data_IF_444124698270
#
_entry.id   IF_444124698270
#
_cell.length_a   1.000
_cell.length_b   1.000
_cell.length_c   1.000
_cell.angle_alpha   90.00
_cell.angle_beta   90.00
_cell.angle_gamma   90.00
#
_symmetry.space_group_name_H-M   'P 1'
#
loop_
_entity.id
_entity.type
_entity.pdbx_description
1 polymer ?
#
# COMPACT_ATOMS: atom_id res chain seq x y z
N UNK A 1 -16.17 44.76 30.55
CA UNK A 1 -15.00 44.70 31.62
C UNK A 1 -14.68 42.94 31.86
N UNK A 2 -13.74 42.58 31.44
CA UNK A 2 -13.19 41.21 31.67
C UNK A 2 -13.74 40.29 31.48
N UNK A 3 -13.42 38.62 31.06
CA UNK A 3 -12.06 38.27 30.58
C UNK A 3 -11.94 37.37 29.55
N UNK A 4 -10.62 37.50 28.95
CA UNK A 4 -11.00 36.68 27.85
C UNK A 4 -9.85 35.35 28.55
N UNK A 5 -10.07 33.68 28.05
CA UNK A 5 -8.85 33.00 28.48
C UNK A 5 -8.80 32.12 27.03
N UNK A 6 -7.35 32.72 26.73
CA UNK A 6 -6.87 32.01 25.40
C UNK A 6 -5.90 30.91 26.31
N UNK A 7 -6.05 29.64 25.56
CA UNK A 7 -5.43 28.44 26.24
C UNK A 7 -4.71 28.36 25.02
N UNK A 8 -3.39 28.87 24.48
CA UNK A 8 -2.52 28.09 23.63
C UNK A 8 -1.42 27.13 24.82
N UNK A 9 -0.48 26.65 23.85
CA UNK A 9 0.58 25.94 24.61
C UNK A 9 0.53 24.20 24.89
N UNK A 10 1.05 23.29 24.28
CA UNK A 10 2.83 23.55 23.82
C UNK A 10 2.87 22.45 22.86
N UNK A 11 4.00 22.99 21.63
CA UNK A 11 4.59 22.55 20.64
C UNK A 11 5.76 22.19 21.24
N UNK A 12 6.02 20.91 21.50
CA UNK A 12 7.42 20.82 21.84
C UNK A 12 8.85 20.86 20.86
N UNK A 13 9.54 21.92 20.95
CA UNK A 13 10.90 22.51 20.47
C UNK A 13 12.32 21.86 20.74
N UNK A 14 12.41 20.41 20.24
CA UNK A 14 13.31 19.89 20.44
C UNK A 14 14.59 20.24 19.39
N UNK A 15 15.97 21.17 20.58
CA UNK A 15 16.79 21.77 19.76
C UNK A 15 17.51 20.95 20.09
N UNK A 16 18.67 20.17 19.05
CA UNK A 16 19.36 19.77 19.36
C UNK A 16 21.09 20.34 19.04
N UNK A 17 21.49 20.91 20.13
CA UNK A 17 22.94 21.56 19.71
C UNK A 17 23.76 20.63 19.35
N UNK A 18 24.21 20.42 18.16
CA UNK A 18 25.18 19.93 17.35
C UNK A 18 26.34 21.01 17.66
N UNK A 19 27.78 20.61 18.32
CA UNK A 19 29.16 21.37 18.89
C UNK A 19 29.95 21.25 17.28
N UNK A 20 30.50 22.86 16.52
CA UNK A 20 31.06 22.35 15.97
C UNK A 20 32.42 22.50 16.41
N UNK A 21 33.17 21.55 15.81
CA UNK A 21 34.97 21.42 16.08
C UNK A 21 35.41 21.43 14.76
N UNK A 22 35.96 21.95 14.22
CA UNK A 22 36.59 22.00 12.83
C UNK A 22 38.61 21.84 13.14
N UNK A 23 38.85 20.56 12.36
CA UNK A 23 40.25 20.58 12.14
C UNK A 23 40.47 20.02 10.66
N UNK A 24 41.14 21.18 10.35
CA UNK A 24 41.87 20.91 8.46
C UNK A 24 43.27 21.05 8.64
N UNK A 25 43.90 19.42 7.94
CA UNK A 25 45.14 19.29 7.53
C UNK A 25 44.49 18.07 6.90
N UNK A 26 45.42 17.61 5.40
CA UNK A 26 46.28 18.75 4.89
C UNK A 26 47.03 17.26 4.10
N UNK A 27 46.99 17.39 2.70
CA UNK A 27 48.07 17.11 1.73
C UNK A 27 47.59 15.25 0.98
N UNK A 28 47.88 15.60 -0.13
CA UNK A 28 47.57 14.64 -1.79
C UNK A 28 48.47 13.41 -1.54
N UNK A 29 48.00 12.60 -2.68
CA UNK A 29 48.88 11.54 -3.05
C UNK A 29 50.16 11.58 -3.98
N UNK A 30 50.64 10.51 -4.57
CA UNK A 30 50.11 9.08 -5.09
C UNK A 30 51.40 8.19 -5.07
N UNK A 31 50.70 6.87 -5.33
CA UNK A 31 51.49 5.90 -5.12
C UNK A 31 51.23 4.74 -6.34
N UNK A 32 51.82 4.10 -7.28
CA UNK A 32 51.49 3.40 -8.13
C UNK A 32 52.07 2.15 -7.72
N UNK A 33 51.87 0.82 -7.65
CA UNK A 33 52.49 -0.20 -8.36
C UNK A 33 51.41 -1.40 -8.93
N UNK A 34 51.46 -1.87 -9.67
CA UNK A 34 51.67 -3.03 -10.64
C UNK A 34 51.95 -4.27 -9.61
N UNK A 35 51.66 -5.57 -10.01
CA UNK A 35 52.02 -6.46 -10.51
C UNK A 35 51.00 -7.48 -10.45
N UNK A 36 50.30 -8.06 -11.74
CA UNK A 36 50.55 -9.19 -12.44
C UNK A 36 50.14 -10.90 -11.67
N UNK A 37 49.17 -11.13 -12.63
CA UNK A 37 49.24 -12.43 -13.13
C UNK A 37 49.67 -13.66 -12.73
N UNK A 38 48.52 -15.01 -12.99
CA UNK A 38 48.45 -16.13 -12.78
C UNK A 38 48.29 -16.97 -11.33
N UNK A 39 48.03 -17.94 -10.91
CA UNK A 39 47.61 -19.37 -12.44
C UNK A 39 46.64 -20.41 -11.59
N UNK A 40 45.63 -20.86 -12.23
CA UNK A 40 45.87 -22.60 -11.36
C UNK A 40 44.60 -22.95 -10.64
N UNK A 41 43.16 -23.72 -10.76
CA UNK A 41 42.58 -24.67 -10.55
C UNK A 41 43.90 -26.06 -10.73
N UNK A 42 43.33 -27.03 -9.87
CA UNK A 42 42.14 -28.20 -10.11
C UNK A 42 41.65 -28.67 -9.30
N UNK A 43 40.70 -29.59 -9.55
CA UNK A 43 40.32 -30.66 -9.13
C UNK A 43 39.09 -31.08 -7.77
N UNK A 44 37.88 -31.37 -8.30
CA UNK A 44 37.52 -33.03 -8.23
C UNK A 44 37.48 -33.86 -6.21
N UNK A 45 36.48 -34.30 -5.70
CA UNK A 45 36.17 -35.23 -5.63
C UNK A 45 34.64 -35.76 -6.19
N UNK A 46 34.56 -36.50 -6.92
CA UNK A 46 32.69 -37.69 -6.26
C UNK A 46 32.91 -38.35 -5.28
N UNK A 47 31.88 -38.47 -5.03
CA UNK A 47 31.61 -39.87 -4.24
C UNK A 47 29.95 -40.00 -4.43
N UNK A 48 30.03 -41.35 -5.39
CA UNK A 48 28.58 -42.05 -5.58
C UNK A 48 28.32 -43.25 -4.76
N UNK A 49 26.84 -43.34 -4.23
CA UNK A 49 26.12 -44.34 -4.09
C UNK A 49 25.20 -44.69 -4.53
N UNK A 50 24.95 -45.86 -5.41
CA UNK A 50 24.09 -46.48 -6.22
C UNK A 50 23.29 -47.65 -5.69
N UNK A 51 21.66 -47.35 -5.68
CA UNK A 51 20.41 -48.60 -5.47
C UNK A 51 20.38 -49.41 -4.76
N UNK A 52 19.22 -49.99 -3.75
CA UNK A 52 18.17 -50.69 -4.26
C UNK A 52 16.95 -50.88 -3.90
N UNK A 53 16.03 -50.98 -5.37
CA UNK A 53 14.83 -51.42 -5.01
C UNK A 53 13.66 -52.77 -4.04
N UNK A 54 12.91 -53.07 -3.31
CA UNK A 54 11.66 -53.27 -3.95
C UNK A 54 10.93 -53.10 -2.54
N UNK A 55 9.22 -53.17 -2.77
CA UNK A 55 8.18 -53.32 -2.62
C UNK A 55 7.30 -53.21 -1.68
N UNK A 56 5.89 -53.62 -2.20
CA UNK A 56 3.87 -53.08 -1.91
C UNK A 56 4.27 -54.59 -0.63
N UNK A 57 3.34 -54.16 0.41
CA UNK A 57 2.42 -55.04 1.02
C UNK A 57 1.16 -54.47 1.21
N UNK A 58 -0.25 -54.90 0.41
CA UNK A 58 -1.98 -54.67 0.73
C UNK A 58 -2.09 -54.45 2.31
N UNK A 59 -3.16 -54.00 2.34
CA UNK A 59 -4.54 -54.31 3.36
C UNK A 59 -4.18 -54.77 4.49
N UNK A 60 -5.53 -55.52 5.46
CA UNK A 60 -6.88 -55.02 5.32
C UNK A 60 -7.49 -54.48 6.05
N UNK A 61 -8.88 -53.74 5.69
CA UNK A 61 -10.40 -53.58 6.21
C UNK A 61 -10.65 -53.90 7.13
N UNK A 62 -11.40 -53.71 8.47
CA UNK A 62 -12.68 -54.03 9.07
C UNK A 62 -13.80 -52.93 9.12
N UNK A 63 -14.87 -53.11 9.21
CA UNK A 63 -16.15 -51.72 9.70
C UNK A 63 -16.45 -53.05 10.89
N UNK A 64 -17.04 -52.80 12.21
CA UNK A 64 -18.34 -53.18 12.52
C UNK A 64 -18.98 -51.63 13.99
N UNK A 65 -19.63 -51.70 13.37
CA UNK A 65 -20.68 -51.19 14.66
C UNK A 65 -21.10 -52.25 15.49
N UNK A 66 -22.03 -51.93 16.52
CA UNK A 66 -23.00 -52.48 17.12
C UNK A 66 -23.23 -51.19 18.75
N UNK A 67 -24.71 -51.46 18.80
CA UNK A 67 -25.34 -50.68 20.15
C UNK A 67 -25.34 -50.84 21.50
N UNK A 68 -25.52 -49.90 22.39
CA UNK A 68 -25.43 -50.45 23.64
C UNK A 68 -26.10 -49.22 24.81
N UNK A 69 -27.42 -49.08 25.04
CA UNK A 69 -27.77 -48.24 25.95
C UNK A 69 -27.62 -48.27 27.81
N UNK A 70 -27.92 -47.63 28.29
CA UNK A 70 -28.59 -47.16 29.63
C UNK A 70 -29.07 -45.57 30.12
N UNK A 71 -30.24 -45.03 29.90
CA UNK A 71 -31.08 -45.29 30.43
C UNK A 71 -31.18 -44.43 31.67
N UNK A 72 -32.26 -43.20 31.88
CA UNK A 72 -33.30 -42.68 33.11
C UNK A 72 -33.63 -41.15 32.64
N UNK A 73 -34.59 -40.43 32.79
CA UNK A 73 -36.00 -41.30 33.17
C UNK A 73 -36.95 -39.96 33.22
N UNK A 74 -38.63 -40.15 32.85
CA UNK A 74 -39.35 -38.78 33.76
C UNK A 74 -39.35 -37.38 32.25
N UNK A 75 -40.65 -38.02 31.30
CA UNK A 75 -41.71 -38.25 31.75
C UNK A 75 -42.92 -36.97 32.01
N UNK A 76 -43.77 -36.44 30.36
CA UNK A 76 -44.90 -36.24 30.78
C UNK A 76 -45.10 -34.34 30.69
N UNK A 77 -46.06 -33.96 30.40
CA UNK A 77 -47.68 -33.87 29.41
C UNK A 77 -48.44 -32.80 29.28
N UNK A 78 -49.06 -31.78 28.14
CA UNK A 78 -49.79 -31.40 27.71
C UNK A 78 -49.95 -30.08 27.78
N UNK A 79 -50.32 -29.08 26.31
CA UNK A 79 -51.01 -28.11 26.39
C UNK A 79 -51.09 -26.57 27.05
N UNK A 80 -50.67 -25.75 26.12
CA UNK A 80 -51.96 -24.66 25.65
C UNK A 80 -51.20 -22.97 26.42
N UNK A 81 -51.00 -22.03 25.69
CA UNK A 81 -51.21 -20.58 25.64
C UNK A 81 -50.79 -19.52 26.51
N UNK A 82 -50.06 -18.66 26.16
CA UNK A 82 -50.33 -17.43 26.19
C UNK A 82 -49.15 -16.79 25.79
N UNK A 83 -49.54 -15.46 24.80
CA UNK A 83 -48.70 -14.07 24.62
C UNK A 83 -47.54 -13.89 25.26
N UNK A 84 -46.13 -14.14 24.96
CA UNK A 84 -45.51 -13.13 25.27
C UNK A 84 -44.30 -12.65 24.17
N UNK A 85 -44.69 -11.32 23.78
CA UNK A 85 -43.62 -10.46 23.01
C UNK A 85 -42.53 -10.69 23.92
N UNK A 86 -41.43 -11.16 23.19
CA UNK A 86 -40.21 -10.75 24.18
C UNK A 86 -39.17 -10.02 22.32
N UNK A 87 -39.46 -9.20 21.87
CA UNK A 87 -39.21 -7.99 21.25
C UNK A 87 -37.11 -8.99 21.46
N UNK A 88 -36.80 -9.59 19.94
CA UNK A 88 -35.60 -9.29 20.20
C UNK A 88 -34.64 -8.42 19.60
N UNK A 89 -34.13 -7.35 20.69
CA UNK A 89 -33.48 -6.43 19.98
C UNK A 89 -32.42 -6.71 18.82
N UNK A 90 -32.69 -6.59 17.58
CA UNK A 90 -31.52 -7.31 16.77
C UNK A 90 -30.45 -6.03 17.08
N UNK A 91 -29.09 -6.21 17.83
CA UNK A 91 -27.93 -5.47 17.91
C UNK A 91 -27.32 -4.89 16.44
N UNK A 92 -28.24 -3.96 15.73
CA UNK A 92 -28.19 -3.45 14.46
C UNK A 92 -27.48 -2.22 14.70
N UNK A 93 -26.14 -2.33 14.26
CA UNK A 93 -25.08 -1.03 13.41
C UNK A 93 -25.46 0.39 14.31
N UNK A 94 -24.83 0.97 15.45
CA UNK A 94 -24.88 2.57 15.47
C UNK A 94 -24.27 2.90 14.18
N UNK A 95 -25.09 3.54 13.65
CA UNK A 95 -24.61 4.26 12.32
C UNK A 95 -23.83 5.26 12.53
N UNK A 96 -23.65 6.59 12.45
CA UNK A 96 -23.09 7.95 12.45
C UNK A 96 -22.31 7.80 13.61
N UNK A 97 -22.60 7.32 14.60
CA UNK A 97 -21.86 7.00 15.95
C UNK A 97 -20.73 6.10 15.48
N UNK A 98 -20.62 4.54 14.97
CA UNK A 98 -19.70 4.06 14.71
C UNK A 98 -18.63 4.63 13.81
N UNK A 99 -19.16 5.73 12.66
CA UNK A 99 -18.72 6.37 11.87
C UNK A 99 -17.68 7.69 12.65
N UNK A 100 -18.75 8.17 13.12
CA UNK A 100 -17.43 8.87 14.59
C UNK A 100 -16.20 8.65 15.57
N UNK A 101 -16.78 7.19 15.33
CA UNK A 101 -15.18 6.64 16.33
C UNK A 101 -14.15 5.99 15.85
N UNK A 102 -14.45 5.63 14.37
CA UNK A 102 -14.01 5.20 13.27
C UNK A 102 -13.05 6.26 12.82
N UNK A 103 -13.34 7.61 12.53
CA UNK A 103 -12.72 8.95 12.62
C UNK A 103 -11.32 9.51 13.68
N UNK A 104 -11.97 8.99 14.60
CA UNK A 104 -10.91 9.58 15.43
C UNK A 104 -9.48 8.29 15.26
N UNK A 105 -9.82 7.63 14.67
CA UNK A 105 -8.22 6.79 14.02
C UNK A 105 -7.83 6.49 13.22
N UNK A 106 -8.46 7.46 12.31
CA UNK A 106 -8.33 7.70 10.82
C UNK A 106 -7.83 9.31 10.29
N UNK A 107 -8.02 10.25 11.10
CA UNK A 107 -8.23 11.66 11.03
C UNK A 107 -7.08 11.90 10.10
N UNK A 108 -6.11 11.18 10.61
CA UNK A 108 -4.77 11.89 10.08
C UNK A 108 -3.83 11.05 8.55
N UNK A 109 -5.53 10.86 8.03
CA UNK A 109 -5.31 9.15 6.97
C UNK A 109 -6.31 9.98 6.12
N UNK A 110 -5.80 9.76 4.54
CA UNK A 110 -7.35 10.12 3.52
C UNK A 110 -8.69 8.98 3.99
N UNK A 111 -8.64 7.84 4.60
CA UNK A 111 -9.72 7.90 4.81
C UNK A 111 -10.56 8.90 5.88
N UNK A 112 -9.93 9.44 6.68
CA UNK A 112 -10.37 10.52 7.69
C UNK A 112 -10.92 11.53 6.65
N UNK A 113 -10.46 12.00 5.80
CA UNK A 113 -11.82 13.04 4.57
C UNK A 113 -12.86 12.74 4.37
N UNK A 114 -12.31 11.09 3.86
CA UNK A 114 -14.06 10.36 3.38
C UNK A 114 -14.74 10.53 4.62
N UNK A 115 -14.48 9.79 5.35
CA UNK A 115 -15.41 9.52 6.61
C UNK A 115 -15.82 10.84 7.38
N UNK A 116 -15.33 11.79 6.96
CA UNK A 116 -15.72 13.28 7.23
C UNK A 116 -16.71 13.49 6.09
N UNK A 117 -16.62 13.39 4.85
CA UNK A 117 -17.53 13.82 3.75
C UNK A 117 -18.72 12.97 4.17
N UNK A 118 -18.52 11.65 4.40
CA UNK A 118 -19.87 10.99 4.73
C UNK A 118 -20.31 11.18 5.69
N UNK A 119 -19.78 11.21 6.93
CA UNK A 119 -20.95 12.05 7.75
C UNK A 119 -21.83 13.53 7.61
N UNK A 120 -20.72 14.48 6.93
CA UNK A 120 -21.41 15.81 6.79
C UNK A 120 -22.14 15.51 5.90
N UNK A 121 -22.32 14.88 4.20
CA UNK A 121 -23.45 14.78 3.43
C UNK A 121 -24.28 14.03 3.75
N UNK A 122 -24.03 12.70 4.53
CA UNK A 122 -25.81 11.66 5.10
C UNK A 122 -25.86 11.49 6.36
N UNK A 123 -24.95 12.48 7.35
CA UNK A 123 -25.13 12.41 8.91
C UNK A 123 -25.46 13.79 8.94
N UNK A 124 -25.63 15.02 8.04
CA UNK A 124 -25.89 16.02 8.19
C UNK A 124 -26.42 16.57 9.89
N UNK A 125 -28.06 16.14 9.54
CA UNK A 125 -28.85 16.37 10.53
C UNK A 125 -28.66 15.85 12.17
N UNK A 126 -27.46 14.98 12.12
CA UNK A 126 -27.44 14.19 13.54
C UNK A 126 -26.39 14.34 14.14
N UNK A 127 -25.21 15.40 13.21
CA UNK A 127 -24.41 16.21 13.88
C UNK A 127 -24.29 17.42 14.88
N UNK A 128 -23.49 17.84 15.89
CA UNK A 128 -23.66 19.04 16.19
C UNK A 128 -22.99 19.49 15.31
N UNK A 129 -22.87 21.19 15.76
CA UNK A 129 -22.26 22.36 14.82
C UNK A 129 -20.20 21.98 15.26
N UNK A 130 -20.07 21.65 16.50
CA UNK A 130 -18.70 21.65 16.65
C UNK A 130 -18.29 20.33 16.26
N UNK A 131 -19.08 19.19 16.26
CA UNK A 131 -18.66 17.85 15.18
C UNK A 131 -18.65 18.27 13.90
N UNK A 132 -19.17 18.96 13.41
CA UNK A 132 -19.49 19.62 11.60
C UNK A 132 -17.88 19.85 11.47
N UNK A 133 -18.01 21.37 12.02
CA UNK A 133 -16.13 21.68 12.03
C UNK A 133 -15.33 21.15 12.46
N UNK A 134 -15.21 19.99 13.26
CA UNK A 134 -14.01 19.25 13.39
C UNK A 134 -14.02 18.16 11.87
N UNK A 135 -15.38 17.69 11.46
CA UNK A 135 -15.38 16.80 10.04
C UNK A 135 -14.97 17.99 9.07
N UNK A 136 -15.14 19.70 9.35
CA UNK A 136 -14.94 20.19 7.40
C UNK A 136 -13.51 20.49 7.38
N UNK A 137 -12.76 20.34 8.97
CA UNK A 137 -11.24 20.43 8.72
C UNK A 137 -10.50 19.31 8.63
N UNK A 138 -10.76 18.08 8.40
CA UNK A 138 -10.70 16.77 8.18
C UNK A 138 -11.22 17.06 6.98
N UNK A 139 -12.18 17.11 6.24
CA UNK A 139 -12.08 17.04 4.97
C UNK A 139 -11.63 18.06 4.64
N UNK A 140 -11.00 19.43 4.56
CA UNK A 140 -10.45 19.92 3.67
C UNK A 140 -9.29 20.39 4.48
N UNK A 141 -8.25 19.46 4.76
CA UNK A 141 -7.22 19.23 5.81
C UNK A 141 -5.95 19.52 4.36
N UNK A 142 -6.44 18.62 3.26
CA UNK A 142 -5.49 18.44 2.07
C UNK A 142 -4.93 20.26 1.17
N UNK A 143 -6.14 21.01 1.29
CA UNK A 143 -6.31 22.10 0.71
C UNK A 143 -5.21 23.30 2.14
N UNK A 144 -5.87 23.10 3.27
CA UNK A 144 -5.36 23.43 4.82
C UNK A 144 -3.31 23.26 4.52
N UNK A 145 -2.83 22.12 3.74
CA UNK A 145 -1.77 21.49 3.73
C UNK A 145 -1.32 21.88 2.45
N UNK A 146 -2.66 22.41 1.32
CA UNK A 146 -1.28 23.02 -0.16
C UNK A 146 -1.42 24.28 0.25
N UNK A 147 -2.38 24.73 1.08
CA UNK A 147 -1.89 26.95 1.44
C UNK A 147 -0.67 26.90 2.18
N UNK A 148 -0.20 26.08 2.56
CA UNK A 148 0.82 25.82 4.05
C UNK A 148 2.33 25.83 2.91
N UNK A 149 2.10 24.75 1.96
CA UNK A 149 3.13 24.39 1.60
C UNK A 149 3.14 25.38 0.15
N UNK A 150 2.37 26.35 -0.57
CA UNK A 150 2.23 27.51 -1.26
C UNK A 150 2.97 29.02 -0.61
N UNK A 151 2.59 29.01 0.96
CA UNK A 151 3.59 30.42 1.97
C UNK A 151 4.73 29.57 1.93
N UNK A 152 4.94 28.38 2.26
CA UNK A 152 6.25 27.96 2.19
C UNK A 152 7.27 28.48 1.02
N UNK A 153 6.72 28.02 -0.10
CA UNK A 153 7.44 28.14 -1.31
C UNK A 153 7.28 29.41 -1.84
N UNK A 154 6.20 30.58 -1.50
CA UNK A 154 6.41 31.72 -1.50
C UNK A 154 7.37 32.66 -0.56
N UNK A 155 7.57 31.92 0.71
CA UNK A 155 8.70 32.76 1.53
C UNK A 155 10.04 31.90 0.98
N UNK A 156 10.35 31.25 -0.10
CA UNK A 156 11.62 30.81 0.13
C UNK A 156 12.06 29.52 0.45
N UNK A 157 11.13 28.68 1.06
CA UNK A 157 11.82 27.24 1.55
C UNK A 157 10.84 25.85 0.63
N UNK A 158 11.30 26.28 -0.09
CA UNK A 158 11.21 25.34 -1.19
C UNK A 158 10.88 23.59 -0.29
N UNK A 159 11.97 22.94 -0.06
CA UNK A 159 12.05 21.67 0.90
C UNK A 159 10.94 21.54 1.69
N UNK A 160 10.77 22.86 2.51
CA UNK A 160 9.56 22.13 3.32
C UNK A 160 8.37 22.41 2.59
N UNK A 161 8.12 22.95 1.81
CA UNK A 161 6.64 23.09 0.82
C UNK A 161 6.40 21.91 0.29
N UNK A 162 7.80 21.38 -0.39
CA UNK A 162 7.73 20.14 -1.07
C UNK A 162 7.31 18.98 0.39
N UNK A 163 7.61 18.74 1.42
CA UNK A 163 7.77 18.14 2.39
C UNK A 163 5.78 18.23 2.83
N UNK A 164 5.37 19.45 2.68
CA UNK A 164 4.29 19.62 3.07
C UNK A 164 2.98 19.19 2.15
N UNK A 165 3.47 19.63 0.63
CA UNK A 165 3.03 19.45 -0.32
C UNK A 165 2.62 17.77 -0.32
N UNK A 166 3.63 16.52 0.25
CA UNK A 166 3.65 14.86 0.13
C UNK A 166 2.54 14.62 1.50
N UNK A 167 2.36 15.44 2.12
CA UNK A 167 1.51 15.33 3.13
C UNK A 167 -0.13 15.75 2.65
N UNK A 168 -0.16 16.65 1.65
CA UNK A 168 -1.12 16.86 1.00
C UNK A 168 -1.79 15.92 0.31
N UNK A 169 -0.63 15.21 -0.69
CA UNK A 169 -1.22 14.05 -1.33
C UNK A 169 -1.68 13.05 -0.37
N UNK A 170 -0.82 12.51 0.77
CA UNK A 170 -1.73 11.83 1.19
C UNK A 170 -3.01 11.76 1.77
N UNK A 171 -3.05 12.92 2.57
CA UNK A 171 -4.65 13.21 2.86
C UNK A 171 -5.52 13.11 1.65
N UNK A 172 -4.88 13.21 0.46
CA UNK A 172 -5.98 13.49 -0.62
C UNK A 172 -5.19 12.52 -1.80
N UNK A 173 -4.88 11.31 -2.11
CA UNK A 173 -4.25 10.95 -2.54
C UNK A 173 -4.94 10.27 -4.17
N UNK A 174 -6.24 10.79 -4.44
CA UNK A 174 -6.70 10.87 -5.61
C UNK A 174 -6.69 12.43 -6.69
N UNK A 175 -6.37 13.43 -5.57
CA UNK A 175 -6.69 14.65 -6.21
C UNK A 175 -5.46 15.19 -7.12
N UNK A 176 -5.41 14.55 -8.39
CA UNK A 176 -4.73 14.81 -9.34
C UNK A 176 -3.68 16.52 -9.17
N UNK A 177 -4.37 17.22 -8.61
CA UNK A 177 -4.07 18.50 -9.13
C UNK A 177 -2.70 18.97 -7.86
N UNK A 178 -2.77 17.93 -6.89
CA UNK A 178 -1.53 17.66 -5.75
C UNK A 178 -0.03 17.24 -6.44
N UNK A 179 -0.71 16.26 -6.95
CA UNK A 179 0.64 15.71 -7.91
C UNK A 179 1.62 16.56 -8.67
N UNK A 180 0.67 17.64 -9.66
CA UNK A 180 0.91 18.72 -10.26
C UNK A 180 1.84 19.52 -9.55
N UNK A 181 0.95 20.16 -8.08
CA UNK A 181 1.69 21.00 -7.93
C UNK A 181 3.29 20.35 -7.38
N UNK A 182 2.85 19.12 -7.30
CA UNK A 182 4.32 18.77 -6.57
C UNK A 182 5.19 18.17 -7.52
N UNK A 183 5.36 18.59 -8.53
CA UNK A 183 5.81 18.52 -9.62
C UNK A 183 6.80 19.93 -9.58
N UNK A 184 5.86 21.13 -10.21
CA UNK A 184 6.27 22.17 -9.73
C UNK A 184 7.51 22.61 -8.59
N UNK A 185 7.00 21.93 -7.67
CA UNK A 185 7.83 22.45 -6.29
C UNK A 185 9.12 21.37 -6.20
N UNK A 186 9.17 20.44 -6.83
CA UNK A 186 10.46 19.51 -6.91
C UNK A 186 11.64 20.02 -7.84
N UNK A 187 10.62 20.62 -9.32
CA UNK A 187 11.49 21.42 -10.35
C UNK A 187 12.45 22.39 -10.19
N UNK A 188 11.56 23.15 -9.03
CA UNK A 188 12.03 24.35 -8.37
C UNK A 188 13.58 24.04 -7.20
N UNK A 189 13.14 22.41 -6.36
CA UNK A 189 14.24 21.81 -5.43
C UNK A 189 15.23 21.42 -6.44
N UNK A 190 15.24 21.66 -7.80
CA UNK A 190 16.17 21.14 -8.86
C UNK A 190 16.29 19.20 -9.22
N UNK A 191 15.28 18.62 -8.21
CA UNK A 191 14.73 17.57 -8.94
C UNK A 191 14.18 17.23 -10.40
N UNK A 192 15.29 16.11 -11.13
CA UNK A 192 14.96 15.80 -12.70
C UNK A 192 13.65 15.58 -13.25
N UNK A 193 13.41 15.79 -14.17
CA UNK A 193 12.75 15.40 -14.93
C UNK A 193 12.46 14.08 -15.68
N UNK A 194 12.37 13.09 -14.28
CA UNK A 194 11.75 11.82 -14.37
C UNK A 194 10.25 11.52 -14.32
N UNK A 195 10.17 10.37 -14.73
CA UNK A 195 8.98 9.65 -14.74
C UNK A 195 8.50 9.24 -13.15
N UNK A 196 7.38 9.77 -12.06
CA UNK A 196 7.81 9.50 -10.71
C UNK A 196 6.16 8.38 -10.76
N UNK A 197 6.73 7.83 -9.91
CA UNK A 197 5.62 6.55 -9.31
C UNK A 197 4.69 6.85 -7.96
N UNK A 198 3.85 7.27 -7.70
CA UNK A 198 2.90 6.68 -6.53
C UNK A 198 2.04 6.12 -5.93
N UNK A 199 1.92 5.20 -5.37
CA UNK A 199 1.04 3.58 -4.51
C UNK A 199 0.16 4.37 -3.39
N UNK A 200 -1.01 4.99 -3.49
CA UNK A 200 -1.85 5.43 -2.23
C UNK A 200 -1.42 6.14 -1.92
N UNK A 201 -0.97 7.82 -2.33
CA UNK A 201 -0.41 8.57 -2.05
C UNK A 201 1.09 8.67 -1.35
N UNK A 202 1.95 7.60 -1.46
CA UNK A 202 3.17 7.23 -1.39
C UNK A 202 3.93 7.12 -2.61
N UNK A 203 5.32 7.80 -2.38
CA UNK A 203 5.85 8.26 -3.57
C UNK A 203 7.02 6.55 -3.36
N UNK A 204 7.54 6.12 -4.71
CA UNK A 204 8.13 4.71 -4.83
C UNK A 204 9.23 4.82 -4.98
N UNK A 205 9.98 4.31 -4.22
CA UNK A 205 11.66 4.82 -4.43
C UNK A 205 11.77 4.22 -5.50
N UNK A 206 11.70 2.99 -6.76
CA UNK A 206 12.12 2.66 -7.31
C UNK A 206 10.77 3.81 -8.39
N UNK A 207 11.99 3.98 -9.06
CA UNK A 207 11.36 4.94 -10.67
C UNK A 207 11.22 4.06 -11.80
N UNK A 208 9.76 4.17 -11.83
CA UNK A 208 9.33 4.08 -13.50
C UNK A 208 10.06 4.62 -14.53
N UNK A 209 10.32 3.89 -15.78
CA UNK A 209 10.73 4.73 -16.88
C UNK A 209 9.97 4.77 -18.17
N UNK A 210 9.78 5.58 -18.78
CA UNK A 210 9.53 5.23 -20.11
C UNK A 210 10.59 4.24 -21.66
N UNK A 211 10.07 3.26 -21.88
CA UNK A 211 9.96 2.93 -23.47
C UNK A 211 9.55 2.40 -24.55
N UNK A 212 10.20 3.11 -25.59
CA UNK A 212 8.84 2.51 -26.74
C UNK A 212 7.34 2.79 -26.49
N UNK A 213 6.80 4.32 -26.02
CA UNK A 213 5.82 4.37 -25.68
C UNK A 213 5.13 3.52 -24.75
N UNK A 214 5.80 2.76 -23.54
CA UNK A 214 5.59 2.40 -22.77
C UNK A 214 5.71 2.93 -21.45
N UNK A 215 4.93 2.92 -20.16
CA UNK A 215 5.53 3.46 -19.02
C UNK A 215 5.11 2.32 -18.39
N UNK A 216 6.58 2.09 -18.16
CA UNK A 216 7.25 0.35 -16.82
C UNK A 216 6.91 1.23 -15.80
N UNK A 217 6.65 0.51 -15.04
CA UNK A 217 6.55 0.49 -13.25
C UNK A 217 6.95 -0.52 -12.68
N UNK A 218 7.66 -0.76 -11.57
CA UNK A 218 8.05 -1.47 -10.31
C UNK A 218 6.68 -2.60 -10.26
N UNK A 219 6.53 -3.86 -10.26
CA UNK A 219 5.44 -4.80 -10.59
C UNK A 219 5.29 -4.71 -9.39
N UNK A 220 6.42 -5.53 -8.32
CA UNK A 220 6.26 -5.86 -6.84
C UNK A 220 5.86 -4.76 -6.20
N UNK A 221 6.83 -3.53 -6.53
CA UNK A 221 6.37 -2.47 -5.39
C UNK A 221 4.93 -2.13 -5.59
N UNK A 222 4.35 -2.09 -6.55
CA UNK A 222 2.97 -1.71 -6.28
C UNK A 222 2.04 -2.89 -6.23
N UNK A 223 2.69 -4.07 -6.33
CA UNK A 223 1.38 -4.77 -5.72
C UNK A 223 1.95 -5.04 -4.09
N UNK A 224 2.35 -5.23 -3.82
CA UNK A 224 2.96 -4.97 -1.94
C UNK A 224 2.60 -3.56 -1.45
N UNK A 225 1.98 -2.96 -2.13
CA UNK A 225 1.18 -1.62 -1.55
C UNK A 225 0.08 -1.48 -1.68
N UNK A 226 -0.38 -2.26 -2.51
CA UNK A 226 -1.73 -2.64 -2.42
C UNK A 226 -2.06 -3.88 -1.72
N UNK A 227 -1.35 -4.41 -0.42
CA UNK A 227 -2.10 -5.40 -0.08
C UNK A 227 -1.73 -6.96 -0.22
N UNK A 228 -1.02 -7.02 -1.87
CA UNK A 228 -0.96 -8.10 -2.12
C UNK A 228 0.16 -9.10 -1.60
N UNK A 229 0.08 -10.34 -1.95
CA UNK A 229 1.60 -11.10 -1.63
C UNK A 229 2.33 -11.86 -2.97
N UNK A 230 3.21 -11.48 -2.93
CA UNK A 230 3.88 -11.91 -3.98
C UNK A 230 5.21 -12.80 -3.56
N UNK A 231 5.43 -13.16 -4.75
CA UNK A 231 6.19 -14.28 -4.86
C UNK A 231 7.64 -14.83 -5.73
N UNK A 232 8.51 -14.94 -5.73
CA UNK A 232 9.74 -15.54 -6.81
C UNK A 232 10.11 -16.44 -7.09
N UNK A 233 9.39 -16.69 -8.15
CA UNK A 233 10.02 -18.16 -8.50
C UNK A 233 11.27 -18.46 -9.75
N UNK A 234 12.64 -18.82 -8.71
CA UNK A 234 13.82 -18.38 -9.76
C UNK A 234 14.50 -19.24 -11.29
N UNK A 235 13.46 -20.32 -11.23
CA UNK A 235 13.39 -22.24 -11.62
C UNK A 235 12.81 -21.26 -13.53
N UNK A 236 11.40 -20.94 -12.88
CA UNK A 236 10.67 -20.40 -14.10
C UNK A 236 10.92 -18.89 -14.32
N UNK A 237 11.90 -18.29 -13.75
CA UNK A 237 11.66 -16.79 -14.12
C UNK A 237 10.30 -16.14 -13.83
N UNK A 238 9.51 -16.11 -12.75
CA UNK A 238 8.31 -16.18 -12.96
C UNK A 238 7.89 -14.90 -11.32
N UNK A 239 6.89 -14.18 -11.71
CA UNK A 239 6.23 -13.67 -10.58
C UNK A 239 5.09 -14.38 -10.14
N UNK A 240 4.77 -14.70 -8.82
CA UNK A 240 3.92 -14.58 -8.49
C UNK A 240 2.89 -14.17 -7.94
N UNK A 241 1.42 -13.24 -8.01
CA UNK A 241 0.69 -12.50 -7.17
C UNK A 241 -0.68 -13.16 -6.76
N UNK A 242 -0.95 -13.12 -5.19
CA UNK A 242 -2.27 -13.08 -4.56
C UNK A 242 -2.86 -11.89 -4.46
N UNK A 243 -3.86 -11.42 -4.57
CA UNK A 243 -4.55 -10.48 -4.05
C UNK A 243 -6.18 -10.74 -3.80
N UNK A 244 -7.01 -10.61 -3.13
CA UNK A 244 -8.38 -10.82 -2.74
C UNK A 244 -9.05 -11.90 -3.84
N UNK A 245 -8.68 -12.89 -3.71
CA UNK A 245 -8.30 -14.59 -4.47
C UNK A 245 -7.78 -13.94 -6.10
N UNK A 246 -7.56 -13.46 -6.80
CA UNK A 246 -7.21 -12.86 -7.92
C UNK A 246 -5.66 -13.82 -7.62
N UNK A 247 -5.40 -14.44 -9.22
CA UNK A 247 -4.11 -14.89 -8.83
C UNK A 247 -3.52 -14.96 -10.32
N UNK A 248 -2.40 -14.10 -9.85
CA UNK A 248 -1.16 -13.52 -11.64
C UNK A 248 0.14 -14.26 -11.50
N UNK A 249 0.27 -14.76 -12.52
CA UNK A 249 1.44 -15.04 -13.39
C UNK A 249 2.21 -14.37 -14.34
N UNK A 250 3.38 -14.26 -13.94
CA UNK A 250 3.96 -13.14 -14.96
C UNK A 250 5.20 -13.67 -15.06
N UNK A 251 5.88 -14.12 -16.40
CA UNK A 251 6.85 -14.43 -16.48
C UNK A 251 7.65 -13.20 -17.35
N UNK A 252 8.98 -13.26 -17.08
CA UNK A 252 10.02 -12.75 -17.64
C UNK A 252 10.56 -12.60 -18.77
N UNK A 253 10.65 -11.32 -19.57
CA UNK A 253 10.84 -11.93 -21.65
C UNK A 253 9.43 -11.82 -21.70
N UNK A 254 8.42 -12.42 -21.41
CA UNK A 254 7.39 -13.04 -21.91
C UNK A 254 5.96 -11.61 -21.82
N UNK A 255 5.54 -11.63 -22.93
CA UNK A 255 4.11 -11.03 -23.18
C UNK A 255 2.98 -11.39 -23.03
N UNK A 256 2.90 -12.22 -22.16
CA UNK A 256 1.59 -12.87 -22.09
C UNK A 256 2.10 -13.24 -20.33
N UNK A 257 1.04 -12.72 -19.80
CA UNK A 257 0.66 -12.86 -17.97
C UNK A 257 -0.25 -13.79 -17.87
N UNK A 258 -0.95 -14.60 -16.66
CA UNK A 258 -1.58 -15.40 -16.54
C UNK A 258 -2.60 -14.88 -15.35
N UNK A 259 -4.24 -14.70 -15.47
CA UNK A 259 -4.65 -14.11 -14.13
C UNK A 259 -5.62 -14.61 -14.52
N UNK A 260 -5.71 -15.33 -12.83
CA UNK A 260 -7.08 -16.32 -12.61
C UNK A 260 -7.12 -17.46 -13.45
N UNK A 261 -5.45 -18.25 -14.19
CA UNK A 261 -5.45 -19.34 -14.74
C UNK A 261 -5.52 -18.81 -16.61
N UNK A 262 -6.10 -17.53 -16.75
CA UNK A 262 -6.58 -17.26 -17.88
C UNK A 262 -5.31 -16.19 -18.94
N UNK A 263 -4.84 -16.23 -20.01
CA UNK A 263 -3.76 -15.79 -20.46
C UNK A 263 -3.97 -14.07 -21.00
N UNK A 264 -3.63 -13.27 -20.37
CA UNK A 264 -3.70 -11.84 -20.43
C UNK A 264 -2.52 -10.96 -21.19
N UNK A 265 -2.65 -10.38 -22.30
CA UNK A 265 -1.48 -10.12 -23.40
C UNK A 265 -1.03 -8.49 -22.68
N UNK A 266 0.13 -8.53 -22.67
CA UNK A 266 0.84 -7.14 -22.29
C UNK A 266 0.94 -6.51 -23.52
N UNK A 267 0.97 -5.06 -23.71
CA UNK A 267 1.76 -4.19 -24.71
C UNK A 267 2.97 -4.63 -25.33
N UNK A 268 3.93 -4.71 -23.81
CA UNK A 268 5.43 -5.08 -23.90
C UNK A 268 5.73 -6.21 -22.83
N UNK A 269 6.72 -7.00 -22.82
CA UNK A 269 7.19 -8.05 -22.06
C UNK A 269 7.72 -7.49 -20.81
N UNK A 270 7.35 -8.12 -19.83
CA UNK A 270 7.43 -8.32 -18.62
C UNK A 270 9.03 -8.31 -18.93
N UNK A 271 9.94 -7.24 -18.39
CA UNK A 271 11.06 -7.44 -18.19
C UNK A 271 11.96 -6.82 -17.07
N UNK A 272 12.92 -7.89 -16.66
CA UNK A 272 13.98 -7.36 -15.27
C UNK A 272 14.87 -5.74 -15.54
N UNK A 273 14.62 -4.78 -14.64
CA UNK A 273 16.14 -4.32 -14.70
C UNK A 273 16.16 -3.30 -13.53
N UNK A 274 17.60 -3.56 -12.87
CA UNK A 274 18.12 -3.15 -11.89
C UNK A 274 17.76 -4.02 -10.96
N UNK A 275 17.74 -5.25 -11.19
CA UNK A 275 16.74 -6.49 -9.96
C UNK A 275 14.99 -6.50 -9.53
N UNK A 276 14.72 -5.88 -10.25
CA UNK A 276 13.04 -5.56 -10.53
C UNK A 276 12.50 -5.74 -11.53
N UNK A 277 10.99 -6.42 -11.22
CA UNK A 277 10.73 -6.97 -12.72
C UNK A 277 9.70 -5.55 -13.08
N UNK A 278 9.78 -5.07 -13.74
CA UNK A 278 8.83 -4.01 -14.50
C UNK A 278 7.84 -4.76 -15.83
N UNK A 279 6.64 -4.11 -15.70
CA UNK A 279 5.56 -4.23 -16.95
C UNK A 279 4.99 -2.91 -17.52
N UNK A 280 4.23 -3.15 -18.47
CA UNK A 280 3.36 -2.24 -18.45
C UNK A 280 2.53 -1.21 -17.59
N UNK A 281 2.34 -0.24 -17.36
CA UNK A 281 1.19 0.26 -16.31
C UNK A 281 -0.22 -0.24 -16.49
N UNK A 282 -0.37 -0.38 -18.01
CA UNK A 282 -1.88 -0.62 -18.11
C UNK A 282 -2.38 -1.66 -17.84
N UNK A 283 -1.23 -3.19 -17.57
CA UNK A 283 -1.52 -4.37 -17.01
C UNK A 283 -1.71 -4.33 -15.63
N UNK A 284 -1.39 -2.95 -14.70
CA UNK A 284 -1.68 -2.77 -13.49
C UNK A 284 -3.31 -2.80 -13.18
N UNK A 285 -4.03 -1.95 -14.00
CA UNK A 285 -5.14 -1.80 -13.71
C UNK A 285 -5.98 -2.73 -13.89
N UNK A 286 -5.76 -3.75 -14.95
CA UNK A 286 -6.55 -4.90 -15.26
C UNK A 286 -6.49 -6.42 -14.56
N UNK A 287 -4.82 -6.20 -13.93
CA UNK A 287 -4.76 -7.24 -13.19
C UNK A 287 -5.02 -7.11 -11.92
N UNK A 288 -4.87 -5.73 -11.65
CA UNK A 288 -5.30 -5.85 -9.67
C UNK A 288 -6.23 -5.12 -9.41
N UNK A 289 -6.97 -4.88 -10.00
CA UNK A 289 -8.30 -3.74 -10.18
C UNK A 289 -7.83 -2.80 -9.23
N UNK A 290 -6.95 -2.32 -10.05
CA UNK A 290 -6.71 -0.88 -9.08
C UNK A 290 -7.11 0.64 -10.35
N UNK A 291 -7.44 1.61 -9.81
CA UNK A 291 -7.22 2.69 -10.62
C UNK A 291 -5.69 2.91 -10.80
N UNK A 292 -5.38 3.61 -12.32
CA UNK A 292 -4.10 4.02 -12.78
C UNK A 292 -4.47 5.68 -13.01
N UNK A 293 -3.73 6.35 -12.97
CA UNK A 293 -3.74 7.92 -13.50
C UNK A 293 -2.37 8.49 -13.85
N UNK A 294 -2.37 9.03 -14.88
CA UNK A 294 -1.56 10.04 -15.57
C UNK A 294 -1.70 11.23 -15.43
N UNK A 295 -0.40 12.12 -14.44
CA UNK A 295 -0.49 12.89 -14.55
C UNK A 295 0.63 13.50 -15.07
N UNK A 296 0.28 14.28 -16.25
CA UNK A 296 1.06 15.23 -17.27
C UNK A 296 2.36 15.96 -16.76
N UNK A 297 1.57 17.26 -16.27
CA UNK A 297 3.23 18.08 -15.62
C UNK A 297 4.03 17.65 -15.24
N UNK A 298 3.93 16.97 -13.66
CA UNK A 298 4.36 16.07 -13.07
C UNK A 298 5.30 15.17 -13.86
N UNK A 299 4.87 14.20 -14.87
CA UNK A 299 5.27 13.75 -15.36
C UNK A 299 5.27 12.19 -14.42
N UNK A 300 4.07 11.83 -13.66
CA UNK A 300 3.69 11.22 -12.50
C UNK A 300 2.73 10.00 -12.78
N UNK A 301 3.22 8.86 -12.52
CA UNK A 301 2.03 7.79 -12.59
C UNK A 301 1.21 7.42 -11.16
N UNK A 302 0.09 8.10 -10.75
CA UNK A 302 -0.53 7.44 -9.85
C UNK A 302 -1.36 6.14 -9.67
N UNK A 303 -0.90 5.62 -8.44
CA UNK A 303 -1.63 4.16 -8.38
C UNK A 303 -2.59 4.04 -7.60
N UNK A 304 -3.71 3.34 -6.90
CA UNK A 304 -4.29 3.30 -5.69
C UNK A 304 -5.69 1.87 -6.19
N UNK A 305 -6.32 1.49 -4.94
CA UNK A 305 -6.79 0.73 -5.32
C UNK A 305 -8.12 1.37 -5.20
N UNK A 306 -9.53 1.05 -5.80
CA UNK A 306 -10.74 1.40 -6.03
C UNK A 306 -11.25 0.98 -4.55
N UNK A 307 -11.93 1.95 -3.39
CA UNK A 307 -12.58 1.58 -2.33
C UNK A 307 -13.78 0.78 -2.74
N UNK A 308 -13.66 -0.55 -1.44
CA UNK A 308 -14.33 -1.86 -1.67
C UNK A 308 -15.98 -1.66 -2.00
N UNK A 309 -16.24 -0.33 -1.56
CA UNK A 309 -17.98 0.06 -1.49
C UNK A 309 -18.95 0.42 -3.18
N UNK A 310 -17.55 0.46 -4.31
CA UNK A 310 -18.01 0.79 -5.69
C UNK A 310 -17.97 -1.07 -6.69
N UNK A 311 -17.56 -2.06 -5.71
CA UNK A 311 -17.23 -3.07 -6.49
C UNK A 311 -18.59 -3.78 -6.38
#
# INVERSE_FOLDING_TARGET
MKKTVILLTSLALILASAGTTSAKSGNTPPGKTKNEVSSKAPEKKESQIEVKQTQEVESPVTVVTDDGQIKDSSTSETEKSDNNTSESEKKGSQGYKGLLNAIQHVKDKPAGAVLADILLTTYATELTEEQKKELEVIKEQDKALETAAKMLEENGSVTDAVYLQEEAIKANFTNLDLYKTMGKLQEKAGDQEKVKLYVNGEASATEPFLKKGNTFVPFRTIAESLNAEVAWNPEERSIMVMKDGVSIKLVVDSKTATVNGTNVSLDAPATITKGSTYVPVRFISEALSATVQWEEESKTVVVYDEPEDER
#
